data_IF_625578398923
#
_entry.id   IF_625578398923
#
_cell.length_a   1.000
_cell.length_b   1.000
_cell.length_c   1.000
_cell.angle_alpha   90.00
_cell.angle_beta   90.00
_cell.angle_gamma   90.00
#
_symmetry.space_group_name_H-M   'P 1'
#
loop_
_entity.id
_entity.type
_entity.pdbx_description
1 polymer ?
#
# COMPACT_ATOMS: atom_id res chain seq x y z
N UNK A 1 -4.11 17.95 -1.41
CA UNK A 1 -3.08 17.10 -2.02
C UNK A 1 -3.94 15.73 -2.20
N UNK A 2 -3.50 15.01 -2.66
CA UNK A 2 -4.41 13.48 -2.99
C UNK A 2 -3.83 13.10 -1.69
N UNK A 3 -5.03 12.41 -1.32
CA UNK A 3 -5.01 11.27 0.23
C UNK A 3 -4.81 9.90 -0.26
N UNK A 4 -3.38 9.44 0.16
CA UNK A 4 -2.40 8.47 -0.14
C UNK A 4 -3.02 7.17 0.98
N UNK A 5 -3.57 5.95 0.27
CA UNK A 5 -3.56 4.74 0.86
C UNK A 5 -2.38 3.83 1.03
N UNK A 6 -2.20 3.72 1.87
CA UNK A 6 -0.92 2.53 1.77
C UNK A 6 -1.23 1.04 2.87
N UNK A 7 -1.43 0.18 1.90
CA UNK A 7 -0.94 -1.46 2.36
C UNK A 7 0.15 -1.42 3.00
N UNK A 8 0.90 -1.78 3.97
CA UNK A 8 1.89 -1.70 4.42
C UNK A 8 2.16 -3.50 5.71
N UNK A 9 2.47 -3.16 6.29
CA UNK A 9 3.13 -4.25 7.28
C UNK A 9 4.03 -5.27 6.48
N UNK A 10 4.10 -5.45 5.75
CA UNK A 10 5.10 -6.65 4.88
C UNK A 10 6.53 -6.36 3.79
N UNK A 11 7.15 -5.89 5.17
CA UNK A 11 7.15 -5.35 6.83
C UNK A 11 6.59 -4.44 7.14
N UNK A 12 6.34 -4.43 8.89
CA UNK A 12 6.21 -2.94 9.14
C UNK A 12 7.16 -2.18 9.15
N UNK A 13 8.87 -2.55 9.26
CA UNK A 13 9.94 -1.63 8.60
C UNK A 13 10.47 -1.27 7.55
N UNK A 14 9.71 -2.13 6.62
CA UNK A 14 10.25 -1.01 5.57
C UNK A 14 8.79 -0.48 5.04
N UNK A 15 7.49 -0.91 5.57
CA UNK A 15 6.63 0.61 5.83
C UNK A 15 6.53 1.67 6.40
N UNK A 16 7.55 1.73 7.25
CA UNK A 16 8.14 2.51 8.11
C UNK A 16 8.93 3.79 7.22
N UNK A 17 9.65 3.23 6.06
CA UNK A 17 10.42 4.16 5.12
C UNK A 17 9.11 4.54 4.62
N UNK A 18 8.50 3.79 3.89
CA UNK A 18 7.55 4.79 2.88
C UNK A 18 7.06 6.05 3.89
N UNK A 19 6.38 5.38 4.95
CA UNK A 19 5.75 6.94 5.39
C UNK A 19 6.80 8.18 5.56
N UNK A 20 7.82 7.38 5.88
CA UNK A 20 9.12 9.24 6.06
C UNK A 20 9.23 9.48 4.55
N UNK A 21 9.42 8.96 3.99
CA UNK A 21 10.03 9.26 2.59
C UNK A 21 9.01 10.06 2.35
N UNK A 22 7.87 9.67 2.06
CA UNK A 22 6.65 10.56 1.38
C UNK A 22 6.70 12.08 2.16
N UNK A 23 6.64 11.50 3.24
CA UNK A 23 6.44 12.94 4.01
C UNK A 23 8.13 13.84 3.82
N UNK A 24 9.26 13.20 3.82
CA UNK A 24 10.24 14.23 3.60
C UNK A 24 9.88 14.97 2.33
N UNK A 25 9.80 14.31 1.33
CA UNK A 25 9.60 14.55 0.00
C UNK A 25 8.47 15.71 -0.24
N UNK A 26 7.33 15.43 0.67
CA UNK A 26 6.61 16.09 0.35
C UNK A 26 6.82 17.70 1.17
N UNK A 27 7.24 17.16 2.14
CA UNK A 27 8.14 18.56 3.01
C UNK A 27 8.92 19.58 1.81
N UNK A 28 10.12 18.76 1.57
CA UNK A 28 10.76 19.32 0.55
C UNK A 28 10.28 19.91 -0.54
N UNK A 29 9.22 19.37 -1.07
CA UNK A 29 8.48 20.06 -2.19
C UNK A 29 7.71 21.55 -2.00
N UNK A 30 6.86 21.24 -0.88
CA UNK A 30 5.57 22.29 -0.74
C UNK A 30 6.07 23.41 0.77
N UNK A 31 7.63 22.75 1.18
CA UNK A 31 8.23 23.77 2.62
C UNK A 31 6.93 23.74 3.52
N UNK A 32 7.55 24.39 4.55
CA UNK A 32 6.98 25.17 6.14
C UNK A 32 6.89 23.48 6.69
N UNK A 33 5.71 23.56 7.62
CA UNK A 33 5.57 22.71 8.40
C UNK A 33 4.10 21.60 7.35
N UNK A 34 4.45 21.17 5.89
CA UNK A 34 3.33 20.18 5.18
C UNK A 34 3.63 19.20 5.51
N UNK A 35 3.16 18.26 5.65
CA UNK A 35 2.95 16.74 5.43
C UNK A 35 1.82 16.33 4.53
N UNK A 36 1.97 14.82 4.13
CA UNK A 36 1.42 14.40 3.31
C UNK A 36 0.34 13.49 4.07
N UNK A 37 -0.87 13.73 2.86
CA UNK A 37 -2.27 13.24 3.70
C UNK A 37 -2.10 11.43 3.47
N UNK A 38 -2.59 10.83 4.64
CA UNK A 38 -1.81 9.83 4.50
C UNK A 38 -3.16 8.87 5.78
N UNK A 39 -3.44 7.89 4.74
CA UNK A 39 -4.05 6.55 5.65
C UNK A 39 -3.87 5.18 5.10
N UNK A 40 -3.26 4.84 6.42
CA UNK A 40 -2.71 3.25 6.17
C UNK A 40 -2.94 1.65 6.74
N UNK A 41 -3.07 0.88 6.36
CA UNK A 41 -3.50 -0.35 7.14
C UNK A 41 -2.70 -1.30 6.54
N UNK A 42 -2.46 -1.32 7.50
CA UNK A 42 -1.44 -2.23 8.20
C UNK A 42 -1.47 -3.66 8.68
N UNK A 43 -1.29 -4.92 7.66
CA UNK A 43 -1.47 -6.54 8.07
C UNK A 43 -0.20 -6.95 8.81
N UNK A 44 -1.24 -8.59 9.57
CA UNK A 44 -0.45 -8.89 10.55
C UNK A 44 0.39 -9.40 9.20
N UNK A 45 1.75 -9.35 9.08
CA UNK A 45 2.58 -10.17 8.05
C UNK A 45 2.67 -11.49 8.21
N UNK A 46 2.54 -12.31 9.90
CA UNK A 46 3.15 -13.61 9.53
C UNK A 46 1.77 -14.47 8.78
N UNK A 47 0.73 -13.69 9.04
CA UNK A 47 -0.65 -13.74 8.02
C UNK A 47 -0.42 -14.15 6.60
N UNK A 48 0.14 -13.39 6.07
CA UNK A 48 0.82 -13.10 4.87
C UNK A 48 2.33 -14.40 4.13
N UNK A 49 2.82 -14.15 5.46
CA UNK A 49 4.24 -15.22 5.32
C UNK A 49 3.48 -16.39 4.86
N UNK A 50 2.56 -17.07 6.00
CA UNK A 50 1.73 -18.75 5.91
C UNK A 50 1.01 -18.75 4.65
N UNK A 51 0.19 -17.32 3.81
CA UNK A 51 -0.36 -17.44 2.96
C UNK A 51 0.63 -17.91 1.81
N UNK A 52 1.80 -17.38 1.57
CA UNK A 52 2.93 -17.63 0.81
C UNK A 52 3.64 -18.79 0.99
N UNK A 53 3.84 -19.37 1.93
CA UNK A 53 4.42 -20.51 2.05
C UNK A 53 3.38 -21.86 1.68
N UNK A 54 2.53 -21.43 2.04
CA UNK A 54 1.43 -22.59 1.30
C UNK A 54 1.05 -22.06 0.10
N UNK A 55 1.80 -21.26 -0.94
CA UNK A 55 1.43 -21.03 -2.10
C UNK A 55 -0.32 -20.35 -2.86
N UNK A 56 -0.87 -20.21 -1.53
CA UNK A 56 -2.30 -20.07 -1.72
C UNK A 56 -2.44 -18.18 -2.13
N UNK A 57 -1.89 -17.91 -2.58
CA UNK A 57 -2.19 -16.54 -3.42
C UNK A 57 -3.42 -15.45 -3.46
N UNK A 58 -4.40 -16.82 -3.95
CA UNK A 58 -5.83 -16.16 -4.16
C UNK A 58 -6.58 -15.51 -2.82
N UNK A 59 -6.13 -16.18 -1.62
CA UNK A 59 -6.13 -16.04 -0.39
C UNK A 59 -5.53 -14.98 0.17
N UNK A 60 -4.28 -14.67 -0.23
CA UNK A 60 -3.74 -13.49 0.09
C UNK A 60 -3.94 -12.37 -0.94
N UNK A 61 -4.56 -12.52 -1.92
CA UNK A 61 -5.01 -11.11 -3.24
C UNK A 61 -6.33 -11.18 -2.44
N UNK A 62 -7.21 -11.66 -1.90
CA UNK A 62 -8.26 -11.14 -1.13
C UNK A 62 -8.20 -10.47 0.44
N UNK A 63 -7.01 -11.13 0.51
CA UNK A 63 -6.82 -10.25 2.14
C UNK A 63 -6.15 -9.01 1.52
N UNK A 64 -5.73 -8.56 0.84
CA UNK A 64 -5.06 -7.60 0.39
C UNK A 64 -6.35 -6.02 -0.46
N UNK A 65 -6.72 -7.27 -1.10
CA UNK A 65 -8.47 -6.38 -1.87
C UNK A 65 -9.03 -6.17 -0.97
N UNK A 66 -9.60 -6.44 0.84
CA UNK A 66 -10.02 -5.88 1.31
C UNK A 66 -9.58 -4.79 2.13
N UNK A 67 -7.97 -4.80 2.25
CA UNK A 67 -6.85 -4.02 2.87
C UNK A 67 -6.75 -2.43 1.48
N UNK A 68 -7.51 -3.00 0.65
CA UNK A 68 -7.65 -1.57 -0.63
C UNK A 68 -9.29 -1.43 -0.61
N UNK A 69 -10.28 -2.11 0.03
CA UNK A 69 -11.66 -1.65 0.14
C UNK A 69 -11.27 -0.68 1.08
N UNK A 70 -11.13 -1.07 2.49
CA UNK A 70 -11.10 -0.32 3.82
C UNK A 70 -10.56 1.51 3.41
N UNK A 71 -9.38 1.03 2.55
CA UNK A 71 -8.64 2.55 2.54
C UNK A 71 -9.36 3.60 1.67
N UNK A 72 -10.23 2.91 0.52
CA UNK A 72 -10.83 3.24 -0.58
C UNK A 72 -12.18 4.40 0.10
N UNK A 73 -12.86 3.31 1.00
CA UNK A 73 -14.03 3.47 2.05
C UNK A 73 -14.02 4.55 3.19
N UNK A 74 -12.47 5.12 3.75
CA UNK A 74 -11.92 5.66 4.43
C UNK A 74 -11.18 7.11 3.70
N UNK A 75 -11.31 7.11 2.01
CA UNK A 75 -10.85 8.50 1.33
C UNK A 75 -9.73 8.17 1.09
N UNK A 76 -9.12 7.11 1.02
CA UNK A 76 -8.10 7.67 0.26
C UNK A 76 -8.22 7.74 -1.37
N UNK A 77 -7.37 8.77 -2.05
CA UNK A 77 -7.77 8.94 -3.58
C UNK A 77 -6.89 7.71 -4.74
N UNK A 78 -5.63 7.25 -4.13
CA UNK A 78 -4.95 6.55 -4.56
C UNK A 78 -4.49 5.19 -3.58
N UNK A 79 -3.78 4.38 -3.98
CA UNK A 79 -3.45 3.33 -2.80
C UNK A 79 -1.86 3.09 -3.60
N UNK A 80 -1.06 2.67 -2.72
CA UNK A 80 0.48 2.22 -2.73
C UNK A 80 0.57 0.77 -2.26
N UNK A 81 1.06 -0.61 -2.30
CA UNK A 81 1.55 -1.49 -1.76
C UNK A 81 3.15 -1.36 -1.55
N UNK A 82 3.45 -1.53 0.16
CA UNK A 82 4.69 -1.09 0.51
C UNK A 82 5.39 -2.57 0.47
N UNK A 83 5.60 -2.99 -0.69
CA UNK A 83 5.87 -4.40 -0.36
C UNK A 83 6.54 -4.91 -2.04
N UNK A 84 7.56 -5.52 -2.55
CA UNK A 84 7.93 -6.25 -3.77
C UNK A 84 7.20 -7.06 -4.11
N UNK A 85 6.99 -7.99 -3.25
CA UNK A 85 6.48 -9.85 -3.59
C UNK A 85 5.02 -9.64 -3.69
N UNK A 86 4.12 -8.54 -3.40
CA UNK A 86 2.99 -9.01 -3.22
C UNK A 86 2.33 -8.53 -4.33
N UNK A 87 3.21 -7.67 -5.15
CA UNK A 87 2.68 -7.23 -6.69
C UNK A 87 2.46 -8.06 -7.31
N UNK A 88 2.79 -9.17 -6.80
CA UNK A 88 2.20 -10.84 -7.87
C UNK A 88 0.49 -10.55 -7.46
N UNK A 89 -0.18 -9.55 -6.98
CA UNK A 89 -1.42 -10.31 -6.35
C UNK A 89 -2.08 -9.14 -6.64
N UNK A 90 -1.21 -7.89 -7.72
CA UNK A 90 -2.32 -6.66 -7.90
C UNK A 90 -3.42 -6.69 -8.21
N UNK A 91 -3.56 -7.81 -9.56
CA UNK A 91 -5.08 -7.66 -10.14
C UNK A 91 -6.27 -7.90 -9.53
N UNK A 92 -5.91 -9.15 -8.08
CA UNK A 92 -6.98 -8.83 -7.24
C UNK A 92 -7.59 -7.46 -6.55
N UNK A 93 -6.39 -6.60 -6.12
CA UNK A 93 -6.15 -4.99 -5.42
C UNK A 93 -7.16 -4.53 -6.00
N UNK A 94 -7.01 -4.24 -7.60
CA UNK A 94 -7.53 -3.34 -8.63
C UNK A 94 -8.34 -3.57 -9.03
N UNK A 95 -9.04 -5.00 -9.24
CA UNK A 95 -10.73 -5.22 -9.17
C UNK A 95 -11.42 -4.96 -8.21
N UNK A 96 -10.78 -4.97 -6.79
CA UNK A 96 -11.70 -4.45 -5.42
C UNK A 96 -12.02 -2.77 -5.60
N UNK A 97 -11.19 -2.30 -6.06
CA UNK A 97 -11.77 -0.61 -6.16
C UNK A 97 -11.53 0.41 -7.18
N UNK A 98 -12.21 1.59 -7.50
CA UNK A 98 -11.34 2.36 -8.57
C UNK A 98 -10.95 3.09 -8.48
N UNK A 99 -10.04 3.67 -7.71
CA UNK A 99 -9.13 4.22 -7.22
C UNK A 99 -7.41 3.87 -7.52
N UNK A 100 -6.94 4.34 -8.34
CA UNK A 100 -5.68 3.90 -8.89
C UNK A 100 -4.42 3.28 -7.85
N UNK A 101 -4.36 2.18 -8.33
CA UNK A 101 -3.09 1.77 -7.66
C UNK A 101 -1.53 1.91 -8.56
N UNK A 102 -0.99 2.42 -7.60
CA UNK A 102 0.59 3.10 -7.88
C UNK A 102 1.63 1.51 -8.03
N UNK A 103 2.12 1.09 -9.11
CA UNK A 103 2.54 -0.21 -9.39
C UNK A 103 4.15 0.16 -9.07
N UNK A 104 4.67 -0.12 -8.50
CA UNK A 104 6.16 -0.26 -8.10
C UNK A 104 6.99 -0.42 -9.23
N UNK A 105 6.64 -1.09 -10.25
CA UNK A 105 7.40 -1.71 -11.74
C UNK A 105 7.29 -0.29 -12.38
N UNK A 106 6.38 -0.17 -12.36
CA UNK A 106 6.14 1.14 -13.67
C UNK A 106 6.83 2.55 -12.89
N UNK A 107 7.25 2.57 -11.67
CA UNK A 107 7.84 3.73 -11.19
C UNK A 107 9.50 3.30 -11.31
N UNK A 108 10.09 2.18 -11.28
CA UNK A 108 11.72 1.96 -11.03
C UNK A 108 12.01 1.71 -13.02
N UNK A 109 10.60 1.70 -14.24
CA UNK A 109 11.43 1.23 -15.14
C UNK A 109 11.65 2.89 -15.62
#
# INVERSE_FOLDING_TARGET
>A
MKTIGIIGGMSPESTALYYQTINRETNHRLGGNTSAEIIMHSVNFETVVQLQKQGDWAAAGHLLANSATKLAGAGADLLLLATNTMHKVTPAIEQAVSIPLLHIVDATA
#
